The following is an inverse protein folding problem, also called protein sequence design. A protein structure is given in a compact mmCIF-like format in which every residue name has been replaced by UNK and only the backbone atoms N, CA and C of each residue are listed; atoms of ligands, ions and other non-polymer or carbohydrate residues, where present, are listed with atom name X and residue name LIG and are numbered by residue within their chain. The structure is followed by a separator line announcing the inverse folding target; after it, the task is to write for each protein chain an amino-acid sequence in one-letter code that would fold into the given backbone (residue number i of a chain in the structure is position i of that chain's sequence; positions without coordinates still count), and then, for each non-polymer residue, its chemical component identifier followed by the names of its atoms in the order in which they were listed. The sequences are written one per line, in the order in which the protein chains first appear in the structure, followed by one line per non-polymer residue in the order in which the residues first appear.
data_IF_217871592078
#
_entry.id   IF_217871592078
#
_cell.length_a   1.000
_cell.length_b   1.000
_cell.length_c   1.000
_cell.angle_alpha   90.00
_cell.angle_beta   90.00
_cell.angle_gamma   90.00
#
_symmetry.space_group_name_H-M   'P 1'
#
loop_
_entity.id
_entity.type
_entity.pdbx_description
1 polymer ?
#
# COMPACT_ATOMS: atom_id res chain seq x y z
N UNK A 1 -61.68 7.57 58.46
CA UNK A 1 -60.61 6.43 57.85
C UNK A 1 -61.38 6.58 56.29
N UNK A 2 -60.38 7.34 55.41
CA UNK A 2 -60.09 7.36 54.37
C UNK A 2 -58.94 6.51 53.56
N UNK A 3 -58.64 5.41 52.80
CA UNK A 3 -58.06 4.58 51.94
C UNK A 3 -57.91 5.16 50.88
N UNK A 4 -56.80 5.95 50.65
CA UNK A 4 -56.57 7.02 49.14
C UNK A 4 -55.56 5.75 48.85
N UNK A 5 -55.36 4.62 47.77
CA UNK A 5 -54.88 3.56 47.09
C UNK A 5 -54.07 4.84 46.39
N UNK A 6 -52.57 4.60 46.54
CA UNK A 6 -51.94 5.10 45.14
C UNK A 6 -51.12 4.02 44.43
N UNK A 7 -52.05 4.25 43.23
CA UNK A 7 -51.08 3.23 41.95
C UNK A 7 -49.78 4.21 41.48
N UNK A 8 -48.87 3.49 41.96
CA UNK A 8 -47.52 3.61 41.49
C UNK A 8 -47.17 3.44 40.33
N UNK A 9 -47.05 4.52 38.93
CA UNK A 9 -47.05 4.15 37.74
C UNK A 9 -45.20 4.53 37.88
N UNK A 10 -44.86 3.32 37.58
CA UNK A 10 -43.65 2.80 37.37
C UNK A 10 -42.74 3.34 35.81
N UNK A 11 -42.24 4.25 35.19
CA UNK A 11 -41.85 4.53 34.22
C UNK A 11 -41.03 3.44 33.65
N UNK A 12 -41.36 2.66 32.58
CA UNK A 12 -40.90 1.54 31.58
C UNK A 12 -39.65 2.35 30.94
N UNK A 13 -38.72 2.54 31.39
CA UNK A 13 -36.72 2.98 30.80
C UNK A 13 -36.95 1.88 29.93
N UNK A 14 -37.52 2.09 28.32
CA UNK A 14 -36.97 1.44 27.46
C UNK A 14 -35.40 1.67 26.81
N UNK A 15 -34.28 0.76 27.08
CA UNK A 15 -33.13 0.93 26.72
C UNK A 15 -33.06 1.57 25.48
N UNK A 16 -32.78 2.32 25.11
CA UNK A 16 -32.46 3.39 23.81
C UNK A 16 -30.86 2.40 22.97
N UNK A 17 -30.28 1.62 24.06
CA UNK A 17 -29.29 1.19 23.60
C UNK A 17 -29.55 0.01 22.94
N UNK A 18 -30.63 -0.67 23.70
CA UNK A 18 -31.25 -2.23 22.88
C UNK A 18 -31.82 -1.82 21.63
N UNK A 19 -32.33 -0.88 21.33
CA UNK A 19 -33.42 -0.40 20.33
C UNK A 19 -32.01 -0.11 19.01
N UNK A 20 -31.09 0.59 19.69
CA UNK A 20 -29.57 0.51 18.65
C UNK A 20 -28.54 -0.19 18.26
N UNK A 21 -28.91 -1.69 19.33
CA UNK A 21 -27.48 -2.94 19.09
C UNK A 21 -28.84 -3.49 18.19
N UNK A 22 -30.22 -3.52 18.05
CA UNK A 22 -31.04 -4.27 17.17
C UNK A 22 -31.14 -3.90 15.78
N UNK A 23 -31.00 -2.28 15.86
CA UNK A 23 -30.78 -1.55 14.45
C UNK A 23 -29.49 -1.75 13.92
N UNK A 24 -28.78 -1.87 14.32
CA UNK A 24 -27.27 -2.48 13.98
C UNK A 24 -27.08 -3.80 13.40
N UNK A 25 -27.86 -5.12 14.22
CA UNK A 25 -27.37 -6.08 13.99
C UNK A 25 -29.01 -6.50 12.57
N UNK A 26 -29.91 -6.08 12.26
CA UNK A 26 -30.58 -5.76 11.34
C UNK A 26 -29.74 -5.47 9.92
N UNK A 27 -29.60 -4.45 10.08
CA UNK A 27 -28.50 -3.43 8.92
C UNK A 27 -27.27 -4.16 8.37
N UNK A 28 -26.86 -5.67 9.75
CA UNK A 28 -25.58 -6.19 8.84
C UNK A 28 -25.98 -7.80 7.99
N UNK A 29 -26.97 -8.10 8.35
CA UNK A 29 -28.10 -9.13 8.27
C UNK A 29 -28.83 -8.19 6.57
N UNK A 30 -29.25 -7.52 6.97
CA UNK A 30 -29.51 -7.16 5.45
C UNK A 30 -28.44 -6.66 3.92
N UNK A 31 -27.15 -6.57 4.82
CA UNK A 31 -26.18 -6.17 3.70
C UNK A 31 -25.47 -7.54 3.42
N UNK A 32 -25.07 -8.74 4.30
CA UNK A 32 -25.10 -10.06 3.79
C UNK A 32 -25.87 -10.89 2.97
N UNK A 33 -27.11 -10.93 3.07
CA UNK A 33 -28.12 -11.04 2.14
C UNK A 33 -28.45 -10.48 0.78
N UNK A 34 -27.73 -8.94 0.44
CA UNK A 34 -27.55 -8.70 -0.44
C UNK A 34 -26.71 -8.94 -1.65
N UNK A 35 -25.37 -9.38 -0.67
CA UNK A 35 -23.82 -9.89 -1.62
C UNK A 35 -24.28 -10.88 -1.75
N UNK A 36 -25.32 -11.77 -1.02
CA UNK A 36 -25.39 -13.33 -1.72
C UNK A 36 -26.20 -13.24 -2.78
N UNK A 37 -27.02 -12.04 -3.00
CA UNK A 37 -27.87 -11.91 -3.57
C UNK A 37 -26.63 -12.02 -4.98
N UNK A 38 -25.63 -10.59 -5.01
CA UNK A 38 -25.21 -10.31 -6.16
C UNK A 38 -24.39 -11.56 -6.35
N UNK A 39 -23.55 -12.55 -5.67
CA UNK A 39 -23.23 -13.65 -5.93
C UNK A 39 -23.61 -14.96 -6.67
N UNK A 40 -24.89 -14.52 -6.83
CA UNK A 40 -25.89 -15.79 -7.60
C UNK A 40 -25.85 -14.82 -9.03
N UNK A 41 -26.03 -13.77 -9.22
CA UNK A 41 -26.38 -13.58 -10.47
C UNK A 41 -24.97 -13.36 -11.22
N UNK A 42 -23.63 -13.32 -10.77
CA UNK A 42 -22.20 -13.51 -11.52
C UNK A 42 -22.05 -15.02 -12.62
N UNK A 43 -22.95 -15.90 -11.68
CA UNK A 43 -22.07 -17.48 -12.03
C UNK A 43 -23.12 -17.73 -12.94
N UNK A 44 -23.94 -16.71 -14.26
CA UNK A 44 -24.61 -17.36 -15.25
C UNK A 44 -24.06 -16.50 -16.78
N UNK A 45 -23.42 -16.23 -16.34
CA UNK A 45 -22.67 -15.14 -17.79
C UNK A 45 -21.40 -15.84 -18.13
N UNK A 46 -21.12 -17.17 -17.99
CA UNK A 46 -20.40 -17.40 -19.00
C UNK A 46 -20.30 -19.21 -19.10
N UNK A 47 -21.03 -19.10 -20.33
CA UNK A 47 -20.85 -20.31 -21.00
C UNK A 47 -20.61 -20.35 -22.42
N UNK A 48 -20.02 -20.58 -23.43
CA UNK A 48 -19.35 -21.30 -24.68
C UNK A 48 -19.85 -20.15 -25.57
N UNK A 49 -19.22 -19.93 -26.91
CA UNK A 49 -18.03 -20.46 -27.72
C UNK A 49 -18.41 -19.49 -28.92
N UNK A 50 -17.21 -20.00 -30.47
CA UNK A 50 -15.97 -20.01 -30.68
C UNK A 50 -16.04 -19.21 -31.54
N UNK A 51 -14.44 -19.35 -32.25
CA UNK A 51 -14.41 -18.76 -33.98
C UNK A 51 -14.59 -19.15 -34.85
N UNK A 52 -14.88 -17.89 -35.94
CA UNK A 52 -14.09 -18.73 -37.41
C UNK A 52 -12.96 -17.91 -38.23
N UNK A 53 -12.49 -18.53 -38.90
CA UNK A 53 -11.34 -18.03 -39.86
C UNK A 53 -11.51 -17.70 -41.39
N UNK A 54 -10.07 -16.33 -41.12
CA UNK A 54 -9.61 -15.99 -42.18
C UNK A 54 -9.93 -15.20 -43.87
N UNK A 55 -9.31 -14.18 -44.06
CA UNK A 55 -8.82 -14.28 -45.29
C UNK A 55 -8.94 -12.72 -45.96
N UNK A 56 -8.04 -11.94 -46.30
CA UNK A 56 -7.52 -11.23 -47.00
C UNK A 56 -8.20 -9.63 -47.59
N UNK A 57 -7.64 -8.88 -47.74
CA UNK A 57 -7.21 -8.06 -49.34
C UNK A 57 -6.65 -6.64 -48.54
N UNK A 58 -5.05 -5.87 -48.60
CA UNK A 58 -5.33 -4.49 -50.40
C UNK A 58 -6.00 -3.68 -49.47
N UNK A 59 -5.10 -2.41 -49.38
CA UNK A 59 -4.05 -1.79 -50.30
C UNK A 59 -3.61 -0.37 -49.73
N UNK A 60 -2.30 0.28 -49.97
CA UNK A 60 -2.25 1.64 -50.14
C UNK A 60 -2.29 2.59 -48.82
N UNK A 61 -1.15 3.03 -48.08
CA UNK A 61 -0.31 3.71 -48.63
C UNK A 61 -0.02 5.39 -48.40
N UNK A 62 0.85 5.89 -47.70
CA UNK A 62 0.96 7.60 -47.11
C UNK A 62 0.21 7.97 -45.81
N UNK A 63 0.67 8.06 -45.06
CA UNK A 63 0.94 9.69 -44.74
C UNK A 63 1.34 9.26 -43.12
N UNK A 64 2.79 9.63 -42.84
CA UNK A 64 3.00 10.35 -41.92
C UNK A 64 2.63 11.56 -41.38
N UNK A 65 1.81 11.81 -40.08
CA UNK A 65 1.83 12.79 -39.05
C UNK A 65 1.72 12.47 -37.40
N UNK A 66 2.88 12.40 -36.80
CA UNK A 66 2.13 12.76 -34.84
C UNK A 66 1.17 11.99 -34.28
N UNK A 67 2.30 10.89 -34.06
CA UNK A 67 1.52 10.45 -32.27
C UNK A 67 2.31 12.06 -31.34
N UNK A 68 0.70 12.04 -30.28
CA UNK A 68 1.19 13.05 -29.08
C UNK A 68 2.71 12.97 -28.18
N UNK A 69 3.00 14.44 -27.74
CA UNK A 69 4.03 14.02 -27.39
C UNK A 69 4.03 13.84 -26.01
N UNK A 70 4.97 12.97 -25.93
CA UNK A 70 5.18 12.64 -24.64
C UNK A 70 6.21 14.33 -23.75
N UNK A 71 5.21 14.52 -23.61
CA UNK A 71 5.55 15.79 -22.49
C UNK A 71 6.43 15.26 -21.28
N UNK A 72 7.67 15.09 -21.10
CA UNK A 72 9.03 15.28 -20.15
C UNK A 72 8.72 13.72 -19.12
N UNK A 73 8.93 12.81 -19.41
CA UNK A 73 9.66 12.12 -18.90
C UNK A 73 11.14 12.13 -18.92
N UNK A 74 11.94 12.82 -18.16
CA UNK A 74 13.64 13.27 -18.02
C UNK A 74 13.95 11.80 -17.81
N UNK A 75 15.31 11.99 -19.19
CA UNK A 75 16.61 11.00 -19.41
C UNK A 75 16.89 10.49 -18.19
N UNK A 76 16.46 9.82 -17.18
CA UNK A 76 17.09 9.27 -16.08
C UNK A 76 18.33 8.28 -16.48
N UNK A 77 19.50 8.82 -16.49
CA UNK A 77 20.93 7.85 -16.90
C UNK A 77 20.68 6.88 -15.14
N UNK A 78 20.40 6.04 -15.34
CA UNK A 78 19.80 4.93 -13.68
C UNK A 78 21.09 5.15 -13.23
N UNK A 79 21.96 6.15 -12.91
CA UNK A 79 23.37 6.26 -11.72
C UNK A 79 22.64 7.21 -10.81
N UNK A 80 21.67 8.08 -10.89
CA UNK A 80 20.87 9.18 -10.23
C UNK A 80 20.21 8.57 -9.38
N UNK A 81 19.07 8.03 -9.34
CA UNK A 81 18.62 7.68 -8.28
C UNK A 81 19.08 6.41 -7.54
N UNK A 82 20.07 5.73 -7.66
CA UNK A 82 20.94 4.51 -6.93
C UNK A 82 21.48 5.67 -6.08
N UNK A 83 22.81 6.65 -6.75
CA UNK A 83 23.81 7.28 -6.03
C UNK A 83 22.46 8.56 -4.46
N UNK A 84 21.45 8.73 -4.89
CA UNK A 84 20.70 9.42 -4.10
C UNK A 84 20.35 8.70 -2.62
N UNK A 85 19.89 7.55 -3.38
CA UNK A 85 19.34 6.49 -1.91
C UNK A 85 20.78 6.04 -1.18
N UNK A 86 21.98 6.19 -1.64
CA UNK A 86 23.29 5.89 -1.07
C UNK A 86 23.72 7.09 0.22
N UNK A 87 23.13 7.99 0.29
CA UNK A 87 23.12 8.59 1.09
C UNK A 87 22.63 9.19 2.16
N UNK A 88 21.72 7.74 2.74
CA UNK A 88 21.13 7.54 3.49
C UNK A 88 21.67 5.61 4.18
N UNK A 89 22.33 5.60 4.85
CA UNK A 89 23.17 4.66 5.29
C UNK A 89 22.18 3.11 5.59
N UNK A 90 20.94 2.92 6.01
CA UNK A 90 19.96 1.87 5.97
C UNK A 90 19.84 1.27 4.42
N UNK A 91 19.61 2.55 3.21
CA UNK A 91 19.60 2.37 2.15
C UNK A 91 20.76 1.56 1.34
N UNK A 92 21.52 2.06 1.48
CA UNK A 92 23.11 2.05 1.09
C UNK A 92 23.44 0.17 2.02
N UNK A 93 22.90 0.26 3.11
CA UNK A 93 23.32 -1.15 3.25
C UNK A 93 22.31 -2.16 3.00
N UNK A 94 20.99 -1.72 2.25
CA UNK A 94 20.05 -2.81 1.77
C UNK A 94 20.95 -3.14 0.27
N UNK A 95 21.10 -1.72 -0.56
CA UNK A 95 21.38 -1.83 -1.84
C UNK A 95 22.78 -2.84 -1.97
N UNK A 96 23.86 -2.58 -1.35
CA UNK A 96 24.92 -3.41 -1.09
C UNK A 96 24.43 -5.01 -0.61
N UNK A 97 23.73 -5.22 0.26
CA UNK A 97 23.14 -6.33 0.63
C UNK A 97 22.76 -7.24 -0.67
N UNK A 98 21.60 -7.14 -1.40
CA UNK A 98 20.64 -7.01 -2.62
C UNK A 98 21.95 -7.30 -3.32
N UNK A 99 23.23 -6.71 -3.95
CA UNK A 99 24.43 -6.59 -4.78
C UNK A 99 25.08 -8.00 -4.55
N UNK A 100 25.17 -7.99 -3.03
CA UNK A 100 25.97 -9.30 -2.54
C UNK A 100 24.87 -10.52 -2.67
N UNK A 101 23.48 -10.49 -3.33
CA UNK A 101 22.89 -11.70 -3.33
C UNK A 101 22.27 -12.10 -2.07
N UNK A 102 22.25 -11.63 -0.76
CA UNK A 102 21.59 -11.28 0.56
C UNK A 102 20.19 -12.11 0.38
N UNK A 103 19.28 -12.64 1.49
CA UNK A 103 18.40 -12.63 1.77
C UNK A 103 18.18 -11.19 2.84
N UNK A 104 17.57 -10.06 2.44
CA UNK A 104 17.03 -9.43 3.41
C UNK A 104 15.76 -9.13 3.99
N UNK A 105 15.12 -10.03 4.25
CA UNK A 105 13.82 -10.35 4.70
C UNK A 105 12.71 -9.79 4.00
N UNK A 106 11.28 -10.25 4.75
CA UNK A 106 10.09 -9.83 3.79
C UNK A 106 10.19 -7.95 4.43
N UNK A 107 10.57 -7.57 5.58
CA UNK A 107 10.23 -5.99 5.89
C UNK A 107 11.68 -5.53 5.44
N UNK A 108 13.04 -6.26 4.96
CA UNK A 108 13.66 -5.62 4.37
C UNK A 108 13.23 -4.72 2.79
N UNK A 109 12.59 -5.97 2.13
CA UNK A 109 12.36 -5.61 1.04
C UNK A 109 10.76 -4.90 0.79
N UNK A 110 9.80 -4.77 1.68
CA UNK A 110 9.26 -3.90 1.74
C UNK A 110 9.33 -2.62 1.91
N UNK A 111 10.77 -2.18 2.82
CA UNK A 111 11.17 -0.91 3.15
C UNK A 111 12.01 -0.65 1.80
N UNK A 112 12.96 -1.27 1.15
CA UNK A 112 13.34 -0.78 -0.13
C UNK A 112 12.35 -0.82 -1.20
N UNK A 113 10.92 -1.40 -1.38
CA UNK A 113 10.45 -0.99 -2.71
C UNK A 113 9.81 0.25 -1.84
N UNK A 114 9.33 0.65 -0.38
CA UNK A 114 8.36 2.13 -0.51
C UNK A 114 9.27 3.20 -0.35
N UNK A 115 10.81 3.11 -0.07
CA UNK A 115 11.63 3.88 -0.48
C UNK A 115 11.67 4.63 -2.33
N UNK A 116 12.66 2.96 -2.89
CA UNK A 116 13.20 3.24 -3.52
C UNK A 116 12.00 3.67 -5.32
N UNK A 117 11.37 3.23 -4.71
CA UNK A 117 10.00 3.89 -5.78
C UNK A 117 10.10 4.96 -6.18
N UNK A 118 10.68 5.74 -4.89
CA UNK A 118 10.80 7.26 -5.19
C UNK A 118 11.85 8.19 -6.34
N UNK A 119 12.93 6.97 -6.14
CA UNK A 119 14.37 7.49 -6.33
C UNK A 119 14.84 7.20 -7.77
N UNK A 120 14.29 5.85 -8.20
CA UNK A 120 14.49 5.18 -9.63
C UNK A 120 13.36 4.84 -10.22
N UNK A 121 13.80 4.39 -11.63
CA UNK A 121 12.31 3.48 -12.45
C UNK A 121 11.68 2.17 -11.58
N UNK A 122 10.04 1.70 -12.29
CA UNK A 122 9.96 0.20 -11.78
C UNK A 122 11.16 -0.51 -11.65
N UNK A 123 11.25 -0.59 -12.50
CA UNK A 123 12.18 -1.13 -13.34
C UNK A 123 13.74 -1.74 -12.66
N UNK A 124 14.45 -0.80 -12.52
CA UNK A 124 15.68 -1.04 -11.57
C UNK A 124 14.60 -1.18 -9.65
N UNK A 125 14.17 -0.79 -9.72
CA UNK A 125 13.39 -1.67 -8.41
C UNK A 125 13.33 -3.00 -8.39
N UNK A 126 13.00 -3.35 -9.50
CA UNK A 126 12.74 -4.86 -9.59
C UNK A 126 13.86 -6.13 -9.56
N UNK A 127 14.61 -4.98 -10.51
CA UNK A 127 16.04 -5.52 -10.69
C UNK A 127 16.52 -6.00 -9.79
N UNK A 128 16.51 -5.04 -8.49
CA UNK A 128 16.98 -4.65 -7.21
C UNK A 128 16.78 -6.27 -6.41
N UNK A 129 15.52 -5.86 -6.40
CA UNK A 129 14.52 -7.06 -5.33
C UNK A 129 14.82 -8.16 -6.33
N UNK A 130 14.99 -8.55 -7.65
CA UNK A 130 14.92 -10.08 -7.91
C UNK A 130 16.38 -10.39 -7.38
N UNK A 131 17.64 -9.65 -6.73
CA UNK A 131 18.86 -9.76 -6.68
C UNK A 131 18.83 -10.73 -5.14
N UNK A 132 17.92 -10.40 -4.16
CA UNK A 132 17.55 -11.35 -3.05
C UNK A 132 17.32 -12.56 -3.65
N UNK A 133 18.10 -13.97 -2.67
CA UNK A 133 18.20 -14.79 -3.21
C UNK A 133 16.86 -15.94 -2.96
N UNK A 134 15.71 -15.46 -2.07
CA UNK A 134 14.88 -15.76 -1.90
C UNK A 134 13.27 -15.27 -2.58
N UNK A 135 13.72 -14.69 -3.32
CA UNK A 135 12.59 -13.74 -3.79
C UNK A 135 12.73 -13.57 -5.37
N UNK A 136 10.74 -14.15 -5.63
CA UNK A 136 10.83 -14.12 -7.62
C UNK A 136 10.58 -12.87 -8.36
N UNK A 137 11.10 -12.92 -9.07
CA UNK A 137 10.36 -11.25 -10.28
C UNK A 137 8.77 -11.11 -10.15
N UNK A 138 7.95 -12.48 -10.31
CA UNK A 138 6.53 -12.07 -9.82
C UNK A 138 6.41 -11.95 -8.45
N UNK A 139 7.15 -12.26 -7.78
CA UNK A 139 6.99 -11.53 -6.08
C UNK A 139 7.08 -10.17 -5.99
N UNK A 140 8.32 -9.78 -6.44
CA UNK A 140 8.62 -8.35 -6.33
C UNK A 140 7.36 -7.49 -7.63
N UNK A 141 6.85 -7.95 -8.15
CA UNK A 141 6.04 -7.43 -9.13
C UNK A 141 5.02 -6.91 -8.68
N UNK A 142 4.52 -8.33 -7.91
CA UNK A 142 3.59 -8.22 -6.88
C UNK A 142 3.63 -6.84 -5.64
N UNK A 143 4.40 -6.99 -5.16
CA UNK A 143 5.05 -6.18 -3.72
C UNK A 143 4.92 -5.07 -4.57
N UNK A 144 5.60 -4.45 -5.43
CA UNK A 144 5.52 -2.97 -6.39
C UNK A 144 4.66 -2.18 -6.14
N UNK A 145 3.66 -3.19 -7.28
CA UNK A 145 2.32 -2.61 -7.12
C UNK A 145 1.68 -2.44 -5.99
N UNK A 146 1.62 -3.31 -5.24
CA UNK A 146 0.61 -3.32 -3.65
C UNK A 146 1.32 -2.31 -3.21
N UNK A 147 2.62 -2.04 -3.54
CA UNK A 147 3.01 -0.55 -2.42
C UNK A 147 2.35 0.75 -3.36
N UNK A 148 2.44 0.52 -4.82
CA UNK A 148 2.22 1.63 -5.16
C UNK A 148 0.73 1.98 -5.22
N UNK A 149 0.07 0.71 -5.18
CA UNK A 149 -1.78 0.76 -5.02
C UNK A 149 -2.04 1.52 -3.63
N UNK A 150 -1.03 0.92 -2.93
CA UNK A 150 -1.69 1.15 -0.94
C UNK A 150 -1.07 3.02 -0.86
N UNK A 151 -0.54 3.71 -2.16
CA UNK A 151 0.46 4.95 -2.08
C UNK A 151 0.99 5.04 -0.49
N UNK A 152 2.23 3.76 -0.28
CA UNK A 152 2.91 3.76 1.37
C UNK A 152 3.19 4.83 1.70
N UNK A 153 3.69 5.50 2.60
CA UNK A 153 4.46 6.09 2.76
C UNK A 153 5.88 5.58 3.24
N UNK A 154 6.99 6.80 2.63
CA UNK A 154 8.37 5.90 3.56
C UNK A 154 8.21 5.63 5.17
N UNK A 155 8.65 4.42 5.53
CA UNK A 155 8.54 4.20 6.82
C UNK A 155 9.23 5.24 7.94
N UNK A 156 8.81 5.31 9.49
CA UNK A 156 9.35 6.23 10.56
C UNK A 156 10.37 5.20 11.10
N UNK A 157 11.58 5.91 11.25
CA UNK A 157 12.58 4.67 12.20
C UNK A 157 11.98 3.71 13.10
N UNK A 158 10.84 4.07 14.01
CA UNK A 158 10.81 3.48 14.89
C UNK A 158 9.89 2.41 14.50
N UNK A 159 8.56 2.37 13.19
CA UNK A 159 8.47 1.27 12.56
C UNK A 159 9.26 0.67 12.01
N UNK A 160 10.46 0.90 11.49
CA UNK A 160 11.76 -0.01 10.66
C UNK A 160 12.58 -0.77 11.77
N UNK A 161 12.65 0.10 13.05
CA UNK A 161 13.09 -1.13 14.32
C UNK A 161 11.95 -1.61 14.97
N UNK A 162 10.67 -1.91 14.90
CA UNK A 162 9.84 -2.66 15.07
C UNK A 162 9.82 -4.13 14.03
N UNK A 163 9.94 -3.66 12.89
CA UNK A 163 9.96 -4.67 11.51
C UNK A 163 11.00 -5.62 11.76
N UNK A 164 12.28 -5.22 12.06
CA UNK A 164 14.10 -5.37 12.30
C UNK A 164 13.51 -6.27 13.64
N UNK A 165 12.84 -6.44 14.50
CA UNK A 165 12.80 -7.07 15.58
C UNK A 165 11.71 -8.49 15.45
N UNK A 166 11.10 -8.48 13.85
CA UNK A 166 10.24 -9.42 13.51
C UNK A 166 11.44 -10.36 12.69
N UNK A 167 12.53 -10.13 12.00
CA UNK A 167 12.79 -10.68 11.12
C UNK A 167 14.57 -10.68 11.41
N UNK A 168 15.28 -12.01 10.79
CA UNK A 168 16.90 -11.74 11.47
C UNK A 168 17.73 -11.29 10.74
N UNK A 169 17.38 -10.54 9.54
CA UNK A 169 17.77 -9.59 8.84
C UNK A 169 18.26 -8.09 9.52
N UNK A 170 18.99 -7.42 9.94
CA UNK A 170 19.51 -6.00 10.66
C UNK A 170 19.26 -5.17 9.13
N UNK A 171 18.30 -4.60 9.48
CA UNK A 171 17.13 -3.57 8.37
C UNK A 171 18.15 -2.43 8.84
N UNK A 172 18.38 -1.85 9.76
CA UNK A 172 19.57 -0.42 10.18
C UNK A 172 20.61 -1.64 10.42
N UNK A 173 21.90 -0.87 10.23
CA UNK A 173 22.86 -1.45 10.17
C UNK A 173 23.94 -0.97 11.47
N UNK A 174 23.48 0.18 11.83
CA UNK A 174 23.94 0.80 13.00
C UNK A 174 22.52 1.03 13.56
N UNK A 175 21.56 0.40 14.96
CA UNK A 175 20.31 0.78 15.63
C UNK A 175 20.53 1.85 16.29
N UNK A 176 22.04 1.62 16.94
CA UNK A 176 22.29 2.51 18.25
C UNK A 176 22.62 4.13 17.54
N UNK A 177 22.87 4.49 16.43
CA UNK A 177 22.92 5.98 15.83
C UNK A 177 21.53 6.15 15.58
N UNK A 178 21.23 7.38 16.46
CA UNK A 178 19.58 8.06 16.17
C UNK A 178 19.47 8.53 14.56
N UNK A 179 20.34 8.78 13.78
CA UNK A 179 20.39 9.04 12.29
C UNK A 179 20.39 8.09 11.80
N UNK A 180 20.45 6.86 11.52
CA UNK A 180 20.37 6.06 10.69
C UNK A 180 18.92 5.55 10.34
N UNK A 181 18.17 5.19 9.57
CA UNK A 181 17.03 5.00 9.38
C UNK A 181 15.88 6.29 9.18
N UNK A 182 16.79 7.40 9.40
CA UNK A 182 16.38 8.93 9.13
C UNK A 182 15.59 8.87 8.18
N UNK A 183 14.90 8.48 7.42
CA UNK A 183 14.78 8.45 6.00
C UNK A 183 14.39 10.18 5.63
N UNK A 184 13.52 11.02 6.08
CA UNK A 184 12.78 12.10 5.82
C UNK A 184 14.24 12.89 6.07
N UNK A 185 15.34 12.73 6.72
CA UNK A 185 16.17 13.55 7.32
C UNK A 185 17.08 13.40 5.81
N UNK A 186 17.50 12.17 5.53
CA UNK A 186 18.80 11.55 4.93
C UNK A 186 18.48 11.43 3.23
N UNK A 187 17.35 11.63 3.00
CA UNK A 187 16.70 11.73 1.42
C UNK A 187 15.84 12.83 1.38
N UNK A 188 15.93 13.29 0.18
CA UNK A 188 14.61 13.81 -0.50
C UNK A 188 13.63 13.70 -1.11
N UNK A 189 12.76 13.51 -0.40
CA UNK A 189 11.03 13.05 -1.48
C UNK A 189 10.71 13.78 -2.00
N UNK A 190 9.69 13.57 -2.97
CA UNK A 190 8.87 14.32 -3.73
C UNK A 190 7.90 15.23 -2.70
N UNK A 191 7.15 16.37 -2.92
CA UNK A 191 6.85 17.40 -1.85
C UNK A 191 5.00 16.10 -1.74
N UNK A 192 4.87 15.93 -2.28
CA UNK A 192 3.54 15.27 -2.35
C UNK A 192 3.33 14.18 -0.75
N UNK A 193 4.91 13.73 -0.62
CA UNK A 193 5.00 12.67 0.21
C UNK A 193 4.74 13.44 2.43
N UNK A 194 5.29 14.50 1.78
CA UNK A 194 5.51 15.18 3.23
C UNK A 194 4.29 16.13 3.64
N UNK A 195 3.24 16.27 2.41
CA UNK A 195 1.84 16.41 2.55
C UNK A 195 0.78 15.34 3.25
N UNK A 196 1.21 14.46 2.82
CA UNK A 196 0.58 13.77 3.62
C UNK A 196 0.54 12.99 5.23
N UNK A 197 2.09 13.95 5.75
CA UNK A 197 2.67 13.55 6.91
C UNK A 197 1.89 14.94 8.25
N UNK A 198 1.55 15.60 8.03
CA UNK A 198 0.82 16.81 8.55
C UNK A 198 -0.34 16.18 9.57
N UNK A 199 -0.92 15.83 8.55
CA UNK A 199 -2.29 15.05 8.89
C UNK A 199 -2.73 13.93 10.03
N UNK A 200 -1.92 13.51 10.37
CA UNK A 200 -1.56 12.36 11.20
C UNK A 200 -1.49 12.70 12.55
N UNK A 201 -0.44 13.88 12.68
CA UNK A 201 -0.51 14.40 14.24
C UNK A 201 -1.34 15.01 14.80
N UNK A 202 -2.21 15.34 13.82
CA UNK A 202 -3.59 16.55 14.22
C UNK A 202 -4.81 15.07 14.86
N UNK A 203 -4.64 14.47 14.40
CA UNK A 203 -5.40 13.15 14.25
C UNK A 203 -5.76 12.61 15.68
N UNK A 204 -4.21 12.26 16.29
CA UNK A 204 -3.68 11.59 17.41
C UNK A 204 -3.42 12.47 18.52
N UNK A 205 -3.83 14.01 18.57
CA UNK A 205 -4.12 14.88 19.24
C UNK A 205 -5.73 15.52 19.80
N UNK A 206 -6.60 14.95 18.60
CA UNK A 206 -7.53 15.30 18.67
C UNK A 206 -8.29 13.63 19.21
N UNK A 207 -7.52 12.71 19.29
CA UNK A 207 -8.11 11.37 20.00
C UNK A 207 -7.86 11.38 20.95
N UNK A 208 -7.05 12.49 21.99
CA UNK A 208 -6.61 12.08 23.04
C UNK A 208 -7.28 13.14 24.01
N UNK A 209 -8.20 13.90 23.33
CA UNK A 209 -9.06 14.93 24.33
C UNK A 209 -10.03 14.63 24.60
#
# INVERSE_FOLDING_TARGET
MAHREVVLDQPVIVDEQSEALRHATERAEQAEAELAKLKQGVAASHREKPAPTAKHVGIDDAALKNPPSPSTAGEATGQGGESELRKDSMMAHLLDSLNEGKDIGHYGRLVFAMVARHFMPHEEVLAYLTKDRDFSEEQATLMLKQVEGRDYNPPKRDRILEWQSEQDFPILPNPEDPDCGNLYRNLKFPEAIYDHIGHYQEQKLESNE
#
